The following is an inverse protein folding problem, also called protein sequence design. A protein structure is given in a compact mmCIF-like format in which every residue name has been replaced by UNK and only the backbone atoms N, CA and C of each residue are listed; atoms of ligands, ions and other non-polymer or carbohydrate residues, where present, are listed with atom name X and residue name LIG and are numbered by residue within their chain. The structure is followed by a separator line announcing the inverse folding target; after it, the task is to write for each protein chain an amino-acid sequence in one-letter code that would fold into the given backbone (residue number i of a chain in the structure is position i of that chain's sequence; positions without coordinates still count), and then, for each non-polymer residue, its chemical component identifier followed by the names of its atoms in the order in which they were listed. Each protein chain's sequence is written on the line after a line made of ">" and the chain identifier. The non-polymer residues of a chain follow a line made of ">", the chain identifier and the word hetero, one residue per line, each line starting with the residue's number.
data_IF_942240121722
#
_entry.id   IF_942240121722
#
_cell.length_a   1.000
_cell.length_b   1.000
_cell.length_c   1.000
_cell.angle_alpha   90.00
_cell.angle_beta   90.00
_cell.angle_gamma   90.00
#
_symmetry.space_group_name_H-M   'P 1'
#
loop_
_entity.id
_entity.type
_entity.pdbx_description
1 polymer ?
#
# COMPACT_ATOMS: atom_id res chain seq x y z
N UNK A 1 -3.07 34.54 23.77
CA UNK A 1 -4.16 33.54 23.36
C UNK A 1 -4.05 32.33 23.96
N UNK A 2 -4.28 31.29 24.02
CA UNK A 2 -3.76 30.05 24.72
C UNK A 2 -4.26 29.05 23.36
N UNK A 3 -3.41 28.24 22.93
CA UNK A 3 -3.78 27.14 22.28
C UNK A 3 -4.81 26.07 22.37
N UNK A 4 -5.34 25.73 21.54
CA UNK A 4 -6.12 24.56 21.60
C UNK A 4 -5.17 23.46 22.01
N UNK A 5 -6.25 22.42 22.82
CA UNK A 5 -5.07 21.09 22.77
C UNK A 5 -5.11 20.38 21.73
N UNK A 6 -5.58 20.55 20.48
CA UNK A 6 -5.17 20.03 19.08
C UNK A 6 -4.16 21.11 18.85
N UNK A 7 -4.10 22.22 18.85
CA UNK A 7 -2.57 22.63 18.38
C UNK A 7 -1.59 22.33 19.12
N UNK A 8 -1.92 21.83 20.23
CA UNK A 8 -0.86 22.07 20.96
C UNK A 8 -0.13 20.38 21.02
N UNK A 9 -0.94 19.31 20.72
CA UNK A 9 -0.54 18.13 19.79
C UNK A 9 -0.11 17.89 18.66
N UNK A 10 -0.26 19.41 17.84
CA UNK A 10 0.67 19.58 16.87
C UNK A 10 2.26 20.20 16.49
N UNK A 11 2.12 20.78 17.88
CA UNK A 11 3.48 21.70 18.39
C UNK A 11 4.35 20.70 17.93
N UNK A 12 5.58 21.10 17.09
CA UNK A 12 6.40 20.45 16.86
C UNK A 12 6.40 19.46 16.02
N UNK A 13 5.21 18.74 15.56
CA UNK A 13 5.67 18.17 14.52
C UNK A 13 5.21 18.74 12.87
N UNK A 14 6.33 18.64 12.20
CA UNK A 14 5.92 18.84 10.67
C UNK A 14 5.36 17.91 9.70
N UNK A 15 4.25 18.43 9.28
CA UNK A 15 3.48 17.87 7.97
C UNK A 15 3.52 17.94 6.75
N UNK A 16 4.29 17.39 5.92
CA UNK A 16 4.72 17.41 4.43
C UNK A 16 3.70 16.96 3.82
N UNK A 17 3.29 17.49 2.15
CA UNK A 17 1.87 16.49 1.45
C UNK A 17 3.60 16.44 0.33
N UNK A 18 3.60 15.23 -0.06
CA UNK A 18 4.18 14.90 -1.41
C UNK A 18 3.07 14.28 -2.38
N UNK A 19 2.67 15.08 -4.02
CA UNK A 19 1.93 14.65 -4.65
C UNK A 19 1.97 13.89 -5.85
N UNK A 20 3.46 13.22 -5.90
CA UNK A 20 3.58 11.90 -6.78
C UNK A 20 5.12 11.23 -6.01
N UNK A 21 4.97 10.40 -6.00
CA UNK A 21 6.25 9.50 -6.32
C UNK A 21 7.52 10.00 -6.64
N UNK A 22 7.78 10.86 -8.23
CA UNK A 22 8.68 11.03 -8.46
C UNK A 22 9.88 11.69 -7.49
N UNK A 23 8.84 13.22 -6.86
CA UNK A 23 9.45 13.80 -6.26
C UNK A 23 9.73 13.27 -4.62
N UNK A 24 9.28 11.88 -4.31
CA UNK A 24 9.32 11.86 -2.73
C UNK A 24 11.16 11.44 -2.24
N UNK A 25 12.32 11.26 -2.77
CA UNK A 25 13.04 11.18 -2.47
C UNK A 25 13.53 13.00 -1.74
N UNK A 26 12.62 14.16 -1.99
CA UNK A 26 13.01 15.41 -1.86
C UNK A 26 12.22 15.42 -0.25
N UNK A 27 11.28 14.97 -0.19
CA UNK A 27 10.87 14.67 1.28
C UNK A 27 10.94 13.54 2.03
N UNK A 28 12.01 12.41 1.81
CA UNK A 28 11.99 11.79 2.39
C UNK A 28 13.00 12.07 3.42
N UNK A 29 13.07 11.34 4.97
CA UNK A 29 12.94 11.30 6.22
C UNK A 29 13.40 10.18 6.79
N UNK A 30 14.34 9.54 7.23
CA UNK A 30 14.53 8.62 8.10
C UNK A 30 13.83 8.13 9.43
N UNK A 31 13.51 9.76 9.85
CA UNK A 31 12.43 9.50 11.36
C UNK A 31 11.46 9.72 11.14
N UNK A 32 11.00 10.02 10.19
CA UNK A 32 9.26 10.38 9.97
C UNK A 32 8.32 8.89 9.15
N UNK A 33 7.19 9.37 9.44
CA UNK A 33 5.85 8.37 9.43
C UNK A 33 5.76 8.96 7.80
N UNK A 34 5.74 8.16 7.01
CA UNK A 34 5.60 7.55 5.35
C UNK A 34 4.33 7.61 5.19
N UNK A 35 2.95 8.28 4.52
CA UNK A 35 1.30 7.42 4.94
C UNK A 35 1.40 7.44 3.13
N UNK A 36 1.20 6.36 2.93
CA UNK A 36 0.62 6.38 1.36
C UNK A 36 -0.68 6.09 1.20
N UNK A 37 -1.00 7.10 0.71
CA UNK A 37 -2.52 7.13 -0.12
C UNK A 37 -2.70 6.64 -1.04
N UNK A 38 -3.36 5.43 -1.29
CA UNK A 38 -4.27 4.99 -2.80
C UNK A 38 -5.29 4.21 -2.45
N UNK A 39 -6.35 5.06 -2.30
CA UNK A 39 -7.56 4.45 -2.27
C UNK A 39 -8.25 3.91 -2.98
N UNK A 40 -7.81 4.07 -4.86
CA UNK A 40 -8.74 3.52 -5.75
C UNK A 40 -7.22 3.10 -6.76
N UNK A 41 -6.61 1.81 -6.38
CA UNK A 41 -7.59 0.84 -5.98
C UNK A 41 -6.34 0.13 -4.75
N UNK A 42 -5.43 0.25 -4.81
CA UNK A 42 -4.42 -0.34 -3.67
C UNK A 42 -4.78 -0.88 -2.29
N UNK A 43 -5.23 0.27 -1.68
CA UNK A 43 -5.45 0.88 -0.16
C UNK A 43 -6.67 -0.19 0.34
N UNK A 44 -7.64 -0.29 -0.98
CA UNK A 44 -9.05 -0.86 -0.76
C UNK A 44 -8.66 -2.46 -0.66
N UNK A 45 -7.99 -2.50 -1.88
CA UNK A 45 -7.61 -4.07 -2.66
C UNK A 45 -7.49 -4.59 -1.07
N UNK A 46 -6.10 -4.08 -0.44
CA UNK A 46 -5.41 -4.38 0.54
C UNK A 46 -6.33 -4.77 2.09
N UNK A 47 -7.52 -3.74 2.30
CA UNK A 47 -7.76 -3.85 3.10
C UNK A 47 -9.20 -5.18 3.17
N UNK A 48 -9.84 -5.01 2.29
CA UNK A 48 -10.64 -6.20 1.44
C UNK A 48 -10.03 -7.69 1.67
N UNK A 49 -8.94 -7.84 1.52
CA UNK A 49 -7.78 -8.76 1.73
C UNK A 49 -7.47 -9.33 3.32
N UNK A 50 -7.19 -8.47 3.97
CA UNK A 50 -7.35 -8.74 5.31
C UNK A 50 -8.64 -8.80 5.62
N UNK A 51 -9.58 -8.18 5.48
CA UNK A 51 -11.01 -8.22 5.87
C UNK A 51 -11.73 -9.91 5.64
N UNK A 52 -11.29 -10.78 4.94
CA UNK A 52 -11.15 -11.62 4.27
C UNK A 52 -10.26 -12.91 4.60
N UNK A 53 -9.39 -12.75 5.05
CA UNK A 53 -8.73 -13.65 5.91
C UNK A 53 -7.47 -13.80 5.01
N UNK A 54 -6.90 -12.72 4.77
CA UNK A 54 -5.38 -12.47 4.36
C UNK A 54 -4.49 -12.01 6.25
N UNK A 55 -3.50 -13.04 6.57
CA UNK A 55 -2.64 -13.39 7.72
C UNK A 55 -1.84 -12.10 7.37
N UNK A 56 -1.24 -12.01 6.39
CA UNK A 56 -0.08 -10.97 6.06
C UNK A 56 0.18 -10.45 4.56
N UNK A 57 0.79 -9.32 4.62
CA UNK A 57 0.90 -8.87 2.95
C UNK A 57 2.26 -8.70 3.11
N UNK A 58 2.96 -8.49 2.24
CA UNK A 58 4.16 -8.59 1.76
C UNK A 58 4.53 -7.46 0.31
N UNK A 59 4.80 -6.03 0.29
CA UNK A 59 4.62 -4.91 -0.69
C UNK A 59 5.91 -5.14 -1.07
N UNK A 60 6.11 -5.30 -2.68
CA UNK A 60 6.83 -5.73 -3.45
C UNK A 60 7.17 -4.48 -4.30
N UNK A 61 8.44 -3.93 -5.15
CA UNK A 61 8.42 -2.82 -5.75
C UNK A 61 8.30 -3.21 -7.48
N UNK A 62 8.74 -4.28 -7.55
CA UNK A 62 8.85 -4.81 -8.84
C UNK A 62 8.37 -6.41 -9.49
N UNK A 63 7.59 -6.73 -10.64
CA UNK A 63 7.20 -7.90 -11.45
C UNK A 63 8.28 -8.89 -11.07
N UNK A 64 9.33 -8.96 -10.55
CA UNK A 64 10.41 -9.97 -10.74
C UNK A 64 10.41 -10.67 -9.27
N UNK A 65 10.11 -9.38 -8.35
CA UNK A 65 10.32 -10.19 -6.97
C UNK A 65 8.50 -10.19 -6.51
N UNK A 66 7.72 -10.09 -7.07
CA UNK A 66 6.53 -10.77 -7.10
C UNK A 66 6.77 -12.26 -7.85
N UNK A 67 7.53 -12.41 -9.11
CA UNK A 67 7.32 -13.79 -9.66
C UNK A 67 8.35 -14.54 -8.53
N UNK A 68 9.19 -14.32 -7.78
CA UNK A 68 10.33 -14.81 -6.90
C UNK A 68 9.18 -15.44 -5.78
N UNK A 69 8.16 -14.61 -5.29
CA UNK A 69 7.53 -14.56 -4.18
C UNK A 69 6.26 -15.80 -4.97
N UNK A 70 5.85 -16.03 -6.01
CA UNK A 70 4.80 -17.01 -6.68
C UNK A 70 5.33 -17.84 -6.23
N UNK A 71 7.26 -18.33 -6.57
CA UNK A 71 7.66 -19.48 -7.04
C UNK A 71 7.70 -20.17 -5.74
N UNK A 72 8.19 -18.92 -4.43
CA UNK A 72 7.68 -19.87 -3.21
C UNK A 72 6.96 -20.26 -2.44
N UNK A 73 5.96 -20.29 -3.58
CA UNK A 73 4.24 -20.24 -3.05
C UNK A 73 3.27 -19.08 -2.44
N UNK A 74 3.82 -18.74 -2.62
CA UNK A 74 2.87 -17.31 -2.26
C UNK A 74 1.73 -16.67 -2.88
N UNK A 75 0.63 -16.39 -2.82
CA UNK A 75 -0.45 -16.09 -3.65
C UNK A 75 0.43 -14.52 -3.91
N UNK A 76 0.18 -14.02 -5.49
CA UNK A 76 0.64 -12.84 -5.57
C UNK A 76 -0.96 -11.96 -6.12
N UNK A 77 -0.67 -11.06 -5.97
CA UNK A 77 -1.47 -9.64 -6.59
C UNK A 77 -0.86 -8.72 -7.73
N UNK A 78 -0.56 -8.85 -8.63
CA UNK A 78 0.26 -8.07 -9.45
C UNK A 78 -0.39 -7.41 -11.04
N UNK A 79 -0.77 -6.19 -11.28
CA UNK A 79 -1.01 -5.70 -11.98
C UNK A 79 0.26 -4.51 -12.61
N UNK A 80 -0.06 -4.30 -13.93
CA UNK A 80 0.97 -2.95 -14.38
C UNK A 80 -0.06 -2.26 -15.48
N UNK A 81 0.00 -1.20 -15.68
CA UNK A 81 -1.23 -0.33 -16.21
C UNK A 81 -1.95 -0.56 -17.05
N UNK A 82 -3.34 -1.35 -15.73
CA UNK A 82 -4.32 -1.81 -15.81
C UNK A 82 -4.62 -3.43 -16.18
N UNK A 83 -3.47 -3.70 -16.23
CA UNK A 83 -3.42 -5.41 -16.38
C UNK A 83 -2.85 -5.98 -15.56
N UNK A 84 -3.86 -7.41 -15.24
CA UNK A 84 -3.47 -8.14 -14.37
C UNK A 84 -2.14 -9.46 -15.19
N UNK A 85 -1.10 -9.31 -13.98
CA UNK A 85 0.00 -10.18 -15.22
C UNK A 85 -0.16 -11.59 -14.89
N UNK A 86 0.17 -12.40 -15.96
CA UNK A 86 0.27 -13.45 -16.40
C UNK A 86 0.33 -14.50 -15.02
N UNK A 87 1.47 -14.84 -14.43
CA UNK A 87 2.04 -14.87 -13.20
C UNK A 87 0.96 -15.01 -11.70
N UNK A 88 0.22 -13.80 -11.76
CA UNK A 88 -0.17 -13.14 -11.06
C UNK A 88 -2.21 -14.18 -10.63
N UNK A 89 -2.22 -14.26 -9.04
CA UNK A 89 -3.77 -14.84 -8.46
C UNK A 89 -4.80 -13.50 -8.76
N UNK A 90 -4.28 -12.90 -8.53
CA UNK A 90 -4.92 -11.32 -8.11
C UNK A 90 -4.40 -10.03 -8.93
N UNK A 91 -5.73 -9.58 -9.38
CA UNK A 91 -5.44 -7.79 -9.89
C UNK A 91 -5.23 -6.72 -8.74
N UNK A 92 -5.77 -5.64 -8.72
CA UNK A 92 -5.91 -4.62 -7.90
C UNK A 92 -7.46 -4.37 -7.47
N UNK A 93 -8.29 -5.00 -7.85
CA UNK A 93 -9.43 -4.74 -7.52
C UNK A 93 -10.40 -5.42 -6.14
N UNK A 94 -10.51 -4.72 -5.28
CA UNK A 94 -11.00 -5.23 -3.98
C UNK A 94 -11.90 -6.30 -3.76
N UNK A 95 -12.48 -6.65 -5.07
CA UNK A 95 -13.90 -7.55 -5.52
C UNK A 95 -12.87 -8.91 -5.58
N UNK A 96 -12.04 -8.76 -6.24
CA UNK A 96 -10.81 -10.35 -6.16
C UNK A 96 -10.43 -10.74 -4.97
N UNK A 97 -10.83 -10.50 -4.27
CA UNK A 97 -10.00 -11.00 -2.64
C UNK A 97 -11.45 -11.46 -2.16
N UNK A 98 -12.03 -12.53 -1.97
CA UNK A 98 -13.16 -13.07 -1.72
C UNK A 98 -12.48 -14.47 -0.63
N UNK A 99 -13.34 -14.58 0.69
CA UNK A 99 -12.79 -15.10 1.71
C UNK A 99 -12.45 -16.84 0.96
N UNK A 100 -13.31 -17.38 -0.09
CA UNK A 100 -12.65 -18.56 -0.73
C UNK A 100 -11.42 -18.35 -1.49
N UNK A 101 -10.62 -17.59 -2.03
CA UNK A 101 -9.93 -16.83 -2.71
C UNK A 101 -8.46 -16.50 -1.64
N UNK A 102 -8.22 -16.13 -0.64
CA UNK A 102 -7.61 -15.55 0.40
C UNK A 102 -6.80 -16.34 1.21
#
# INVERSE_FOLDING_TARGET
>A
MEKSQKERRMEGHKLEVCLTPSIFDRYSNPEAVAVVIDTLRASSAICNAFANGAESLIPVASLDEARQYKEKGFMVAAERDGYVQDFADFGNSPFNFTSDRV
#
